data_IF_282797715489
#
_entry.id   IF_282797715489
#
_cell.length_a   1.000
_cell.length_b   1.000
_cell.length_c   1.000
_cell.angle_alpha   90.00
_cell.angle_beta   90.00
_cell.angle_gamma   90.00
#
_symmetry.space_group_name_H-M   'P 1'
#
loop_
_entity.id
_entity.type
_entity.pdbx_description
1 polymer ?
#
# COMPACT_ATOMS: atom_id res chain seq x y z
N UNK A 1 14.26 6.37 22.79
CA UNK A 1 14.20 6.09 21.43
C UNK A 1 13.11 4.80 21.31
N UNK A 2 12.36 5.27 20.28
CA UNK A 2 10.93 3.98 20.30
C UNK A 2 11.83 2.60 20.05
N UNK A 3 11.09 1.82 20.83
CA UNK A 3 11.39 0.03 20.75
C UNK A 3 11.12 0.12 18.76
N UNK A 4 12.21 -0.17 18.08
CA UNK A 4 11.83 -0.98 16.73
C UNK A 4 12.07 -2.21 16.68
N UNK A 5 11.29 -2.98 16.16
CA UNK A 5 11.42 -4.40 16.33
C UNK A 5 12.08 -5.20 15.29
N UNK A 6 12.47 -4.29 14.36
CA UNK A 6 13.42 -4.71 13.18
C UNK A 6 14.46 -3.34 12.50
N UNK A 7 14.89 -4.10 11.26
CA UNK A 7 15.72 -3.36 10.31
C UNK A 7 14.64 -1.45 10.24
N UNK A 8 15.64 -0.56 9.46
CA UNK A 8 15.00 1.06 9.59
C UNK A 8 14.61 0.84 8.19
N UNK A 9 13.29 0.86 7.59
CA UNK A 9 12.64 0.42 6.67
C UNK A 9 13.21 2.09 5.55
N UNK A 10 13.38 1.36 4.07
CA UNK A 10 13.96 2.14 3.38
C UNK A 10 12.48 2.42 2.41
N UNK A 11 12.53 3.43 1.85
CA UNK A 11 11.49 4.31 0.85
C UNK A 11 11.19 3.60 -0.13
N UNK A 12 12.30 3.23 -1.13
CA UNK A 12 12.25 2.02 -2.30
C UNK A 12 11.94 0.62 -2.04
N UNK A 13 11.47 0.07 -0.73
CA UNK A 13 11.09 -1.33 -0.23
C UNK A 13 9.86 -1.37 -0.60
N UNK A 14 9.06 -0.10 -0.44
CA UNK A 14 7.82 0.23 0.10
C UNK A 14 6.90 0.49 -1.55
N UNK A 15 5.74 -0.08 -1.44
CA UNK A 15 4.56 0.19 -2.64
C UNK A 15 3.40 0.63 -1.47
N UNK A 16 2.79 0.97 -2.52
CA UNK A 16 1.06 1.10 -2.09
C UNK A 16 0.35 0.22 -2.07
N UNK A 17 -0.02 0.43 -0.85
CA UNK A 17 -0.97 -1.37 -0.95
C UNK A 17 -0.20 -2.61 0.47
N UNK A 18 1.20 -1.47 0.78
CA UNK A 18 2.04 -2.74 2.00
C UNK A 18 1.63 -2.29 3.32
N UNK A 19 1.59 -3.60 3.94
CA UNK A 19 0.90 -3.78 5.28
C UNK A 19 2.22 -3.08 6.22
N UNK A 20 2.33 -2.72 6.84
CA UNK A 20 3.28 -2.05 8.20
C UNK A 20 2.45 -2.19 9.55
N UNK A 21 4.04 -2.08 10.19
CA UNK A 21 3.39 -2.21 12.03
C UNK A 21 3.53 -0.69 12.08
N UNK A 22 2.70 -0.05 12.76
CA UNK A 22 2.73 1.39 13.66
C UNK A 22 3.09 1.20 15.25
N UNK A 23 4.14 1.09 15.46
CA UNK A 23 4.71 0.69 17.00
C UNK A 23 4.00 1.77 18.09
N UNK A 24 4.04 1.09 19.29
CA UNK A 24 3.26 1.69 20.06
C UNK A 24 3.29 2.92 19.89
N UNK A 25 2.38 3.95 20.99
CA UNK A 25 2.65 5.37 21.18
C UNK A 25 3.69 5.87 22.22
N UNK A 26 4.80 6.62 22.24
CA UNK A 26 5.28 7.11 23.32
C UNK A 26 5.96 8.20 23.36
N UNK A 27 5.00 9.26 24.52
CA UNK A 27 4.83 10.68 24.73
C UNK A 27 6.74 10.80 24.85
N UNK A 28 7.68 9.83 25.62
CA UNK A 28 9.04 10.14 25.81
C UNK A 28 9.64 9.81 24.62
N UNK A 29 9.52 9.75 23.49
CA UNK A 29 10.17 9.34 22.37
C UNK A 29 9.81 10.37 21.51
N UNK A 30 8.91 11.58 21.94
CA UNK A 30 8.98 12.68 21.19
C UNK A 30 7.53 12.17 19.90
N UNK A 31 6.84 11.73 20.13
CA UNK A 31 5.90 10.74 19.02
C UNK A 31 5.04 12.15 19.29
N UNK A 32 4.59 11.95 17.69
CA UNK A 32 3.09 13.30 17.40
C UNK A 32 2.08 12.38 17.21
N UNK A 33 0.87 12.52 17.49
CA UNK A 33 0.06 12.19 17.27
C UNK A 33 -1.03 12.63 15.92
N UNK A 34 -0.88 12.18 14.66
CA UNK A 34 -1.14 12.70 13.42
C UNK A 34 -2.45 13.12 13.37
N UNK A 35 -2.45 14.23 13.00
CA UNK A 35 -3.81 14.61 12.23
C UNK A 35 -4.61 14.10 11.40
N UNK A 36 -5.97 13.54 11.18
CA UNK A 36 -6.69 13.26 10.43
C UNK A 36 -6.57 13.81 9.09
N UNK A 37 -6.42 13.44 7.87
CA UNK A 37 -6.01 14.29 6.69
C UNK A 37 -7.66 14.23 6.26
N UNK A 38 -8.24 13.38 6.48
CA UNK A 38 -9.60 13.67 5.62
C UNK A 38 -10.42 14.32 6.22
N UNK A 39 -11.21 15.34 5.05
CA UNK A 39 -11.68 17.04 5.46
C UNK A 39 -13.21 16.47 6.02
N UNK A 40 -14.43 15.18 5.56
CA UNK A 40 -14.94 15.24 6.77
C UNK A 40 -14.97 14.62 7.77
N UNK A 41 -14.07 14.87 8.36
CA UNK A 41 -14.19 15.27 10.22
C UNK A 41 -13.97 16.38 10.63
N UNK A 42 -15.21 16.67 11.29
CA UNK A 42 -15.31 17.48 11.87
C UNK A 42 -15.42 17.30 13.20
N UNK A 43 -14.56 17.82 14.51
CA UNK A 43 -13.55 18.71 14.52
C UNK A 43 -12.36 17.84 14.04
N UNK A 44 -11.19 18.46 14.01
CA UNK A 44 -9.67 17.79 13.69
C UNK A 44 -9.39 16.65 14.90
N UNK A 45 -9.90 15.77 14.11
CA UNK A 45 -9.28 14.57 15.13
C UNK A 45 -7.68 13.58 14.70
N UNK A 46 -7.16 13.66 15.85
CA UNK A 46 -5.82 13.54 15.96
C UNK A 46 -5.81 12.05 16.08
N UNK A 47 -4.90 11.02 15.67
CA UNK A 47 -5.11 9.54 15.62
C UNK A 47 -4.59 9.08 17.38
N UNK A 48 -5.97 8.84 17.97
CA UNK A 48 -5.98 8.39 19.51
C UNK A 48 -4.81 7.11 19.57
N UNK A 49 -4.61 7.08 21.01
CA UNK A 49 -2.89 6.45 21.14
C UNK A 49 -3.54 4.88 21.37
N UNK A 50 -5.08 4.52 20.91
CA UNK A 50 -5.34 3.05 21.17
C UNK A 50 -5.14 3.04 19.61
N UNK A 51 -5.13 3.88 18.32
CA UNK A 51 -4.81 3.84 17.06
C UNK A 51 -3.36 3.06 17.01
N UNK A 52 -2.34 3.48 17.92
CA UNK A 52 -0.72 2.72 17.89
C UNK A 52 -1.06 1.36 17.93
N UNK A 53 0.01 0.91 17.99
CA UNK A 53 0.44 -0.74 18.40
C UNK A 53 -0.39 -1.39 17.13
N UNK A 54 -0.66 -1.08 16.19
CA UNK A 54 -1.32 -1.72 15.02
C UNK A 54 -0.63 -2.15 13.83
N UNK A 55 -1.31 -3.00 12.24
CA UNK A 55 -1.20 -2.74 11.16
C UNK A 55 -1.66 -1.39 10.81
N UNK A 56 -0.73 -1.04 9.98
CA UNK A 56 -1.28 0.16 8.63
C UNK A 56 -1.14 -0.27 7.40
N UNK A 57 -2.44 0.29 6.52
CA UNK A 57 -2.10 0.30 5.52
C UNK A 57 -1.40 1.18 4.42
N UNK A 58 -0.23 1.33 3.53
CA UNK A 58 0.12 2.29 2.82
C UNK A 58 -0.11 2.88 2.04
N UNK A 59 -1.56 3.92 1.91
CA UNK A 59 -2.14 4.95 0.52
C UNK A 59 -1.30 5.47 -0.18
N UNK A 60 -0.38 6.13 0.31
CA UNK A 60 0.61 6.83 -0.44
C UNK A 60 1.94 7.01 -0.16
N UNK A 61 2.99 7.30 -0.58
CA UNK A 61 4.58 7.56 -0.25
C UNK A 61 4.98 9.04 -1.08
N UNK A 62 5.42 9.83 -0.14
CA UNK A 62 6.08 11.16 0.02
C UNK A 62 7.21 10.95 -0.23
N UNK A 63 7.97 11.19 -1.05
CA UNK A 63 9.74 10.87 -1.05
C UNK A 63 9.87 12.68 -1.79
N UNK A 64 10.32 13.55 -1.17
CA UNK A 64 10.85 14.48 -1.95
C UNK A 64 12.62 14.61 -1.16
N UNK A 65 13.28 15.08 -1.86
CA UNK A 65 14.67 14.97 -1.83
C UNK A 65 15.07 15.57 -0.73
N UNK A 66 14.21 16.68 -0.23
CA UNK A 66 15.30 17.67 0.77
C UNK A 66 14.26 16.67 2.50
N UNK A 67 13.39 16.13 2.07
CA UNK A 67 12.03 16.03 3.27
C UNK A 67 12.26 14.59 3.57
N UNK A 68 12.40 14.09 4.90
CA UNK A 68 11.95 12.73 5.43
C UNK A 68 10.85 12.64 4.88
N UNK A 69 10.87 10.80 4.36
CA UNK A 69 10.09 10.31 3.63
C UNK A 69 9.17 10.36 4.10
N UNK A 70 7.69 10.10 3.96
CA UNK A 70 6.68 10.11 5.09
C UNK A 70 5.36 9.45 4.44
N UNK A 71 4.41 8.28 4.55
CA UNK A 71 3.71 7.73 4.22
C UNK A 71 1.97 8.29 4.93
N UNK A 72 1.31 8.36 3.64
CA UNK A 72 -0.24 8.26 4.03
C UNK A 72 -0.56 7.00 4.48
N UNK A 73 -1.48 6.60 5.48
CA UNK A 73 -2.02 5.29 6.15
C UNK A 73 -3.51 5.37 6.26
N UNK A 74 -3.62 3.88 7.07
CA UNK A 74 -4.77 3.84 7.26
C UNK A 74 -4.89 2.55 7.98
N UNK A 75 -5.27 3.00 9.57
CA UNK A 75 -5.25 1.87 10.40
C UNK A 75 -5.91 0.46 10.52
N UNK A 76 -5.66 -0.52 10.68
CA UNK A 76 -6.50 -1.58 10.72
C UNK A 76 -6.82 -2.51 12.06
N UNK A 77 -7.98 -2.73 12.33
CA UNK A 77 -8.41 -3.09 13.60
C UNK A 77 -8.93 -4.86 13.84
N UNK A 78 -8.56 -5.36 14.89
CA UNK A 78 -9.00 -6.76 15.42
C UNK A 78 -10.32 -6.96 15.74
N UNK A 79 -10.70 -5.58 16.60
CA UNK A 79 -12.16 -5.57 17.25
C UNK A 79 -13.34 -5.83 16.12
N UNK A 80 -14.46 -6.58 16.21
CA UNK A 80 -15.49 -6.32 15.31
C UNK A 80 -15.81 -5.26 16.04
N UNK A 81 -15.98 -3.75 14.63
CA UNK A 81 -16.75 -2.28 15.07
C UNK A 81 -18.38 -3.30 14.43
N UNK A 82 -19.21 -3.55 15.46
CA UNK A 82 -20.39 -3.60 15.39
C UNK A 82 -21.05 -2.77 14.19
N UNK A 83 -20.88 -1.42 13.49
CA UNK A 83 -21.22 -0.13 13.05
C UNK A 83 -20.56 -0.62 11.74
N UNK A 84 -21.59 -1.42 10.74
CA UNK A 84 -21.39 -1.99 9.57
C UNK A 84 -21.28 -1.06 8.49
N UNK A 85 -20.78 0.01 9.07
CA UNK A 85 -20.43 1.54 7.69
C UNK A 85 -19.68 1.59 7.07
N UNK A 86 -18.64 1.78 8.28
CA UNK A 86 -16.84 1.91 8.33
C UNK A 86 -15.91 0.85 8.56
N UNK A 87 -15.89 -0.23 8.43
CA UNK A 87 -15.54 -1.29 8.52
C UNK A 87 -15.61 -2.31 7.25
N UNK A 88 -14.41 -2.68 6.61
CA UNK A 88 -14.50 -3.77 5.67
C UNK A 88 -13.33 -5.26 6.02
N UNK A 89 -13.71 -6.10 5.72
CA UNK A 89 -13.14 -6.94 6.53
C UNK A 89 -11.89 -7.00 5.27
N UNK A 90 -10.65 -6.92 5.61
CA UNK A 90 -9.70 -7.77 5.05
C UNK A 90 -9.39 -9.36 4.74
N UNK A 91 -9.31 -10.02 4.39
CA UNK A 91 -9.24 -11.61 4.09
C UNK A 91 -8.27 -12.02 4.91
N UNK A 92 -9.01 -13.13 5.64
CA UNK A 92 -8.01 -14.20 6.73
C UNK A 92 -8.80 -15.70 6.59
N UNK A 93 -7.68 -16.55 5.80
CA UNK A 93 -8.17 -17.83 5.68
C UNK A 93 -8.70 -18.03 4.25
N UNK A 94 -9.10 -18.90 4.51
CA UNK A 94 -9.95 -19.93 3.07
C UNK A 94 -10.15 -18.78 2.20
N UNK A 95 -10.73 -19.89 0.91
CA UNK A 95 -11.37 -19.27 -0.25
C UNK A 95 -13.12 -18.61 0.13
N UNK A 96 -13.67 -19.50 0.85
CA UNK A 96 -14.60 -19.60 1.46
C UNK A 96 -15.39 -18.27 1.93
N UNK A 97 -15.08 -17.30 2.48
CA UNK A 97 -14.96 -16.00 3.25
C UNK A 97 -15.96 -15.49 2.15
N UNK A 98 -17.33 -15.23 1.82
CA UNK A 98 -17.97 -14.79 1.07
C UNK A 98 -18.43 -13.39 1.94
N UNK A 99 -17.49 -12.38 1.23
CA UNK A 99 -17.88 -11.00 2.07
C UNK A 99 -16.11 -10.44 2.45
N UNK A 100 -15.27 -10.85 2.01
CA UNK A 100 -14.08 -10.55 2.09
C UNK A 100 -13.55 -9.16 0.75
N UNK A 101 -13.61 -8.18 1.05
CA UNK A 101 -13.57 -7.21 -0.10
C UNK A 101 -12.34 -7.15 -0.27
N UNK A 102 -11.52 -7.73 0.23
CA UNK A 102 -9.68 -7.01 -0.03
C UNK A 102 -8.95 -8.55 0.47
N UNK A 103 -8.07 -8.69 -0.70
CA UNK A 103 -7.00 -9.90 -0.75
C UNK A 103 -5.60 -9.12 -0.57
N UNK A 104 -4.52 -9.89 -0.30
CA UNK A 104 -3.50 -10.16 -0.04
C UNK A 104 -2.75 -10.32 -1.41
N UNK A 105 -1.55 -10.04 -1.67
CA UNK A 105 -0.94 -10.56 -3.48
C UNK A 105 0.11 -11.94 -3.01
N UNK A 106 0.63 -12.18 -1.76
CA UNK A 106 0.72 -13.08 -1.15
C UNK A 106 -0.51 -14.33 -0.33
N UNK A 107 0.14 -15.53 -0.69
CA UNK A 107 -1.34 -16.52 0.51
C UNK A 107 -0.86 -16.06 1.79
N UNK A 108 0.00 -15.42 2.41
CA UNK A 108 -0.27 -14.98 3.65
C UNK A 108 -0.86 -14.77 4.51
N UNK A 109 -1.87 -14.96 5.21
CA UNK A 109 -2.57 -14.21 6.78
C UNK A 109 -2.28 -12.86 7.23
N UNK A 110 -2.77 -12.11 7.51
CA UNK A 110 -2.01 -11.45 8.54
C UNK A 110 -2.26 -12.22 9.95
N UNK A 111 -1.49 -11.95 11.26
CA UNK A 111 -1.10 -12.99 12.56
C UNK A 111 -2.98 -12.43 12.63
N UNK A 112 -3.63 -11.51 12.75
CA UNK A 112 -4.97 -11.33 13.47
C UNK A 112 -6.50 -11.24 11.72
N UNK A 113 -7.34 -11.42 11.99
CA UNK A 113 -8.49 -11.13 11.29
C UNK A 113 -8.60 -9.18 11.36
N UNK A 114 -8.81 -9.06 10.33
CA UNK A 114 -8.83 -7.68 10.77
C UNK A 114 -9.42 -6.16 9.79
N UNK A 115 -9.89 -5.40 10.10
CA UNK A 115 -10.93 -4.64 9.14
C UNK A 115 -10.15 -3.28 9.23
N UNK A 116 -10.67 -2.52 7.93
CA UNK A 116 -10.09 -1.30 7.75
C UNK A 116 -10.57 -0.12 8.25
N UNK A 117 -9.95 0.14 9.05
CA UNK A 117 -11.28 1.83 9.70
C UNK A 117 -11.02 3.06 8.99
N UNK A 118 -12.05 2.69 7.80
CA UNK A 118 -12.33 3.98 6.40
C UNK A 118 -12.71 5.21 6.88
N UNK A 119 -12.69 5.68 7.94
CA UNK A 119 -13.80 7.34 8.28
C UNK A 119 -11.86 7.64 8.44
N UNK A 120 -10.40 7.00 8.78
CA UNK A 120 -9.46 8.20 8.79
C UNK A 120 -8.95 7.58 7.89
N UNK A 121 -7.75 9.02 7.57
CA UNK A 121 -6.44 8.57 6.85
C UNK A 121 -5.53 9.56 7.33
N UNK A 122 -3.98 9.03 7.56
CA UNK A 122 -3.52 9.93 8.48
C UNK A 122 -1.67 9.81 7.98
N UNK A 123 -0.83 10.80 8.45
CA UNK A 123 0.73 11.00 7.57
C UNK A 123 1.20 10.89 8.82
N UNK A 124 2.40 10.36 8.51
CA UNK A 124 3.54 10.14 9.12
C UNK A 124 4.66 9.72 8.43
N UNK A 125 5.94 10.39 9.01
CA UNK A 125 7.30 9.67 8.82
C UNK A 125 7.80 8.53 8.98
N UNK A 126 8.23 8.09 7.70
CA UNK A 126 8.13 6.37 7.67
C UNK A 126 9.29 6.17 8.53
N UNK A 127 10.05 6.66 9.39
CA UNK A 127 10.84 6.14 10.21
C UNK A 127 9.94 5.89 11.74
N UNK A 128 8.38 6.14 11.44
CA UNK A 128 7.73 5.84 12.69
C UNK A 128 7.71 4.32 12.05
N UNK A 129 7.18 3.63 11.18
CA UNK A 129 7.06 2.51 10.63
C UNK A 129 7.93 1.37 11.02
N UNK A 130 7.88 0.17 11.28
CA UNK A 130 8.62 -1.22 11.31
C UNK A 130 8.05 -1.99 9.76
N UNK A 131 8.53 -3.32 9.76
CA UNK A 131 8.25 -3.79 8.84
C UNK A 131 6.78 -5.14 9.90
N UNK A 132 5.66 -5.30 9.03
CA UNK A 132 4.71 -6.45 9.68
C UNK A 132 5.41 -7.46 10.32
N UNK A 133 4.97 -7.86 11.45
CA UNK A 133 5.30 -9.26 11.61
C UNK A 133 6.44 -9.16 12.93
N UNK A 134 6.74 -8.15 13.68
CA UNK A 134 7.92 -8.00 14.72
C UNK A 134 8.81 -7.47 13.55
N UNK A 135 9.03 -6.60 12.54
CA UNK A 135 10.26 -6.34 11.54
C UNK A 135 10.56 -7.67 10.91
N UNK A 136 9.97 -9.04 11.10
CA UNK A 136 10.57 -9.96 10.13
C UNK A 136 10.39 -9.92 9.11
N UNK A 137 9.20 -9.59 9.11
CA UNK A 137 8.77 -9.81 7.28
C UNK A 137 9.44 -8.61 6.33
N UNK A 138 9.11 -9.01 5.31
CA UNK A 138 8.99 -8.15 4.24
C UNK A 138 8.51 -6.91 4.15
N UNK A 139 8.02 -5.93 3.53
CA UNK A 139 7.40 -4.81 3.86
C UNK A 139 6.26 -5.14 2.77
N UNK A 140 7.16 -5.96 1.73
CA UNK A 140 6.20 -6.42 0.81
C UNK A 140 5.25 -7.50 0.59
N UNK A 141 5.87 -8.38 1.36
CA UNK A 141 5.04 -9.98 1.88
C UNK A 141 3.68 -9.58 2.26
N UNK A 142 3.53 -8.63 3.01
CA UNK A 142 2.25 -8.52 3.32
C UNK A 142 1.58 -7.19 2.51
N UNK A 143 1.48 -7.37 0.96
CA UNK A 143 0.80 -6.30 0.72
C UNK A 143 -1.02 -6.16 0.08
N UNK A 144 -1.30 -5.74 -0.24
CA UNK A 144 -2.67 -5.83 -0.92
C UNK A 144 -2.65 -5.99 -2.68
N UNK A 145 -3.50 -6.51 -2.97
CA UNK A 145 -3.74 -7.00 -4.39
C UNK A 145 -3.71 -6.02 -5.07
N UNK A 146 -3.72 -5.44 -6.10
CA UNK A 146 -3.66 -4.01 -6.93
C UNK A 146 -5.09 -3.77 -7.42
N UNK A 147 -5.91 -4.52 -7.29
CA UNK A 147 -7.23 -4.53 -7.52
C UNK A 147 -8.20 -4.23 -5.52
N UNK A 148 -7.25 -4.92 -4.80
CA UNK A 148 -8.04 -4.97 -3.17
C UNK A 148 -7.54 -3.05 -3.10
N UNK A 149 -6.31 -2.55 -3.46
CA UNK A 149 -5.52 -1.36 -3.15
C UNK A 149 -6.56 -0.24 -3.86
N UNK A 150 -7.11 -1.09 -5.67
CA UNK A 150 -7.66 0.24 -6.27
C UNK A 150 -9.60 0.68 -5.36
N UNK A 151 -9.91 -0.61 -4.88
CA UNK A 151 -11.27 -0.83 -4.39
C UNK A 151 -11.02 -0.14 -3.09
N UNK A 152 -9.55 0.21 -2.41
CA UNK A 152 -9.92 0.82 -1.31
C UNK A 152 -9.74 2.39 -1.49
N UNK A 153 -8.74 2.43 -2.63
CA UNK A 153 -9.23 4.22 -2.72
C UNK A 153 -10.57 4.62 -3.37
N UNK A 154 -10.89 3.95 -4.19
CA UNK A 154 -12.28 4.24 -4.50
C UNK A 154 -13.17 4.27 -2.83
N UNK A 155 -13.19 3.33 -2.36
CA UNK A 155 -13.94 3.62 -1.21
C UNK A 155 -13.97 4.60 -0.24
N UNK A 156 -12.56 5.18 0.02
CA UNK A 156 -11.95 6.60 0.73
C UNK A 156 -12.31 7.54 -0.36
N UNK A 157 -12.87 7.29 -1.25
CA UNK A 157 -12.76 9.01 -2.36
C UNK A 157 -11.17 9.43 -2.74
N UNK A 158 -10.14 8.47 -2.81
CA UNK A 158 -9.03 8.87 -2.94
C UNK A 158 -8.37 8.38 -4.89
N UNK A 159 -7.84 9.44 -4.92
CA UNK A 159 -6.78 8.88 -6.21
C UNK A 159 -6.21 8.12 -6.29
N UNK A 160 -6.35 6.77 -6.97
CA UNK A 160 -5.20 5.55 -6.38
C UNK A 160 -3.59 6.02 -6.99
N UNK A 161 -2.43 5.92 -6.20
CA UNK A 161 -1.65 6.30 -6.63
C UNK A 161 -1.27 5.06 -7.82
N UNK A 162 0.44 5.19 -8.56
CA UNK A 162 0.67 4.21 -9.19
C UNK A 162 1.24 2.87 -8.80
N UNK A 163 0.34 1.72 -8.84
CA UNK A 163 0.61 0.37 -8.30
C UNK A 163 2.12 -0.23 -8.77
N UNK A 164 2.71 -0.03 -8.08
CA UNK A 164 4.49 -0.31 -8.87
C UNK A 164 4.10 -2.21 -8.52
N UNK A 165 4.35 -3.03 -9.60
CA UNK A 165 4.54 -4.21 -9.70
C UNK A 165 5.37 -5.15 -8.09
N UNK A 166 5.28 -5.84 -7.41
CA UNK A 166 5.98 -6.13 -6.42
C UNK A 166 7.52 -6.90 -6.72
N UNK A 167 7.39 -6.99 -8.09
CA UNK A 167 8.84 -7.28 -9.06
C UNK A 167 9.89 -6.27 -8.76
N UNK A 168 9.19 -5.49 -9.17
CA UNK A 168 10.17 -4.02 -9.27
C UNK A 168 10.12 -3.23 -7.91
N UNK A 169 9.57 -3.29 -6.76
CA UNK A 169 10.05 -3.02 -5.71
C UNK A 169 10.95 -3.87 -5.08
N UNK A 170 10.71 -5.14 -5.20
CA UNK A 170 12.14 -6.65 -5.04
C UNK A 170 13.12 -5.99 -5.48
N UNK A 171 13.41 -5.41 -6.66
CA UNK A 171 15.03 -4.61 -7.36
C UNK A 171 15.01 -3.92 -7.05
N UNK A 172 14.65 -2.83 -6.13
CA UNK A 172 14.81 -1.25 -5.63
C UNK A 172 14.56 -0.16 -6.63
N UNK A 173 13.80 -0.91 -8.12
CA UNK A 173 13.29 0.03 -8.91
C UNK A 173 11.96 0.87 -8.82
N UNK A 174 12.16 1.59 -7.64
CA UNK A 174 11.13 2.39 -7.60
C UNK A 174 10.91 4.04 -7.50
N UNK A 175 12.74 4.00 -7.94
CA UNK A 175 12.99 5.31 -8.19
C UNK A 175 12.99 6.06 -9.99
N UNK A 176 11.90 7.00 -9.67
CA UNK A 176 11.05 7.34 -10.75
C UNK A 176 9.50 7.05 -11.24
N UNK A 177 8.67 7.49 -11.19
CA UNK A 177 7.49 7.02 -12.40
C UNK A 177 7.93 6.94 -13.72
N UNK A 178 7.62 5.62 -14.36
CA UNK A 178 7.66 5.13 -15.29
C UNK A 178 7.15 6.78 -16.10
N UNK A 179 8.30 7.10 -17.23
CA UNK A 179 7.96 7.67 -18.07
C UNK A 179 6.52 7.98 -18.45
N UNK A 180 6.06 9.20 -18.96
CA UNK A 180 4.91 9.20 -19.51
C UNK A 180 4.59 8.51 -20.59
N UNK A 181 3.24 8.00 -21.11
CA UNK A 181 3.60 7.14 -22.26
C UNK A 181 3.75 8.25 -23.29
N UNK A 182 4.24 7.55 -24.11
CA UNK A 182 5.08 8.29 -25.26
C UNK A 182 3.96 9.20 -26.38
N UNK A 183 4.22 10.11 -26.63
CA UNK A 183 2.53 10.51 -27.79
C UNK A 183 1.99 9.92 -28.45
N UNK A 184 1.05 9.89 -28.77
CA UNK A 184 0.44 9.27 -29.28
C UNK A 184 1.03 8.40 -30.53
N UNK A 185 1.35 9.57 -31.80
CA UNK A 185 2.23 9.47 -32.75
C UNK A 185 3.35 8.21 -32.41
N UNK A 186 3.98 8.15 -31.49
CA UNK A 186 5.02 6.89 -31.05
C UNK A 186 4.40 5.82 -30.64
N UNK A 187 3.46 5.59 -29.76
CA UNK A 187 2.25 4.44 -29.43
C UNK A 187 2.14 3.94 -30.58
N UNK A 188 1.55 4.17 -31.64
CA UNK A 188 0.87 4.23 -33.20
C UNK A 188 2.15 3.27 -33.43
N UNK A 189 3.44 4.38 -34.17
CA UNK A 189 4.64 3.57 -34.60
C UNK A 189 4.87 2.24 -33.69
N UNK A 190 4.72 2.80 -32.35
CA UNK A 190 5.83 1.28 -31.35
C UNK A 190 4.60 -0.36 -32.00
N UNK A 191 3.64 -0.03 -31.86
CA UNK A 191 2.15 -0.64 -32.03
C UNK A 191 2.21 -1.43 -34.04
N UNK A 192 2.71 -0.32 -34.89
CA UNK A 192 2.93 -0.76 -35.78
C UNK A 192 3.99 -1.69 -36.33
N UNK A 193 5.03 -1.31 -35.60
CA UNK A 193 6.35 -2.00 -35.48
C UNK A 193 6.72 -3.53 -34.48
N UNK A 194 5.21 -3.50 -33.80
CA UNK A 194 5.64 -5.20 -33.36
C UNK A 194 4.74 -6.07 -34.22
N UNK A 195 3.89 -5.41 -35.10
CA UNK A 195 2.53 -5.57 -36.08
C UNK A 195 3.51 -6.87 -37.42
N UNK A 196 4.38 -5.38 -38.06
CA UNK A 196 5.34 -5.95 -38.76
C UNK A 196 6.13 -7.07 -38.72
N UNK A 197 6.78 -7.54 -37.00
CA UNK A 197 7.52 -7.76 -36.62
C UNK A 197 6.78 -9.56 -36.33
N UNK A 198 5.44 -9.23 -36.29
CA UNK A 198 4.81 -10.22 -35.70
C UNK A 198 4.64 -11.13 -37.38
N UNK A 199 4.01 -10.11 -38.00
CA UNK A 199 4.00 -10.97 -39.81
C UNK A 199 5.27 -11.32 -40.18
N UNK A 200 6.42 -10.82 -39.88
CA UNK A 200 7.62 -11.62 -40.65
C UNK A 200 8.00 -13.19 -39.80
N UNK A 201 7.56 -12.86 -38.14
CA UNK A 201 7.13 -14.25 -37.60
C UNK A 201 6.42 -15.81 -38.25
N UNK A 202 5.83 -14.87 -38.82
CA UNK A 202 4.65 -16.00 -39.46
C UNK A 202 4.94 -16.48 -41.24
N UNK A 203 5.56 -15.85 -41.65
CA UNK A 203 5.97 -15.70 -43.05
C UNK A 203 7.32 -16.83 -42.93
N UNK A 204 8.27 -16.13 -41.87
CA UNK A 204 9.13 -17.55 -41.38
C UNK A 204 8.88 -19.16 -40.80
N UNK A 205 7.56 -19.49 -40.71
CA UNK A 205 7.09 -20.68 -40.23
C UNK A 205 6.33 -21.24 -41.45
N UNK A 206 6.12 -20.44 -42.80
CA UNK A 206 5.93 -21.22 -43.67
C UNK A 206 6.58 -21.76 -44.71
N UNK A 207 7.93 -21.99 -44.47
CA UNK A 207 9.04 -22.42 -45.65
C UNK A 207 9.52 -23.85 -44.50
N UNK A 208 8.65 -24.73 -43.98
CA UNK A 208 9.57 -26.01 -43.84
C UNK A 208 8.66 -27.45 -44.28
#
# INVERSE_FOLDING_TARGET
MSIRYGPALQIHEIGVGCILWLPPYSDFNGDCRPLCERQTCMPRHSLDENGFDHPVVVLNTYDLSDSIPSIQFLTLTSKNLSNRGYSTPLRHGSLSQVGTNYSLESRQNLLVASHFRLEHTFKLNLSRFDAYDWGQAKPYDYRLTHQSYKRLMKNLGLDANYFHPTSDIKKGLLQAPPPAPPPLPQQLQIMNRRRENNLYAYLELEEC
#
